data_IF_555040658149
#
_entry.id   IF_555040658149
#
_cell.length_a   1.000
_cell.length_b   1.000
_cell.length_c   1.000
_cell.angle_alpha   90.00
_cell.angle_beta   90.00
_cell.angle_gamma   90.00
#
_symmetry.space_group_name_H-M   'P 1'
#
loop_
_entity.id
_entity.type
_entity.pdbx_description
1 polymer ?
#
# COMPACT_ATOMS: atom_id res chain seq x y z
N UNK A 1 35.89 -5.52 -30.50
CA UNK A 1 34.98 -6.44 -29.40
C UNK A 1 35.37 -5.62 -28.35
N UNK A 2 34.98 -5.45 -27.27
CA UNK A 2 35.88 -5.76 -25.75
C UNK A 2 35.79 -6.96 -25.45
N UNK A 3 36.98 -7.91 -24.83
CA UNK A 3 36.80 -8.76 -24.23
C UNK A 3 36.33 -9.12 -22.67
N UNK A 4 34.98 -9.73 -22.56
CA UNK A 4 34.28 -9.75 -21.34
C UNK A 4 35.61 -10.14 -19.81
N UNK A 5 36.79 -11.16 -20.06
CA UNK A 5 37.52 -11.44 -19.59
C UNK A 5 38.36 -10.25 -19.24
N UNK A 6 38.54 -9.00 -19.48
CA UNK A 6 39.20 -8.24 -19.54
C UNK A 6 38.35 -7.37 -18.22
N UNK A 7 37.17 -7.25 -18.25
CA UNK A 7 36.31 -6.23 -16.92
C UNK A 7 36.30 -7.19 -16.00
N UNK A 8 36.49 -8.57 -15.90
CA UNK A 8 36.18 -9.77 -14.79
C UNK A 8 37.51 -9.60 -13.95
N UNK A 9 38.66 -8.73 -14.64
CA UNK A 9 39.86 -8.47 -14.09
C UNK A 9 40.30 -7.10 -13.58
N UNK A 10 39.34 -6.33 -13.38
CA UNK A 10 39.33 -5.03 -12.83
C UNK A 10 38.45 -5.06 -11.65
N UNK A 11 39.73 -4.44 -10.50
CA UNK A 11 39.04 -4.45 -9.38
C UNK A 11 37.61 -3.71 -8.91
N UNK A 12 37.71 -2.96 -9.42
CA UNK A 12 36.45 -1.81 -9.64
C UNK A 12 35.24 -2.55 -9.89
N UNK A 13 35.65 -3.29 -10.94
CA UNK A 13 34.17 -3.80 -11.63
C UNK A 13 34.25 -4.99 -10.79
N UNK A 14 35.03 -6.03 -10.24
CA UNK A 14 34.73 -6.71 -8.86
C UNK A 14 34.09 -6.59 -7.81
N UNK A 15 34.48 -4.82 -7.46
CA UNK A 15 33.72 -4.71 -6.07
C UNK A 15 32.43 -4.40 -6.61
N UNK A 16 31.80 -3.82 -7.88
CA UNK A 16 30.73 -3.54 -8.00
C UNK A 16 29.64 -4.86 -8.32
N UNK A 17 30.44 -5.95 -8.50
CA UNK A 17 29.59 -7.17 -8.72
C UNK A 17 29.51 -7.52 -7.44
N UNK A 18 30.53 -7.58 -6.47
CA UNK A 18 30.10 -7.99 -5.17
C UNK A 18 29.09 -7.28 -4.46
N UNK A 19 29.47 -5.94 -4.76
CA UNK A 19 28.16 -4.85 -4.02
C UNK A 19 26.64 -5.66 -4.65
N UNK A 20 26.51 -5.67 -6.00
CA UNK A 20 25.26 -6.40 -6.49
C UNK A 20 24.72 -7.29 -6.27
N UNK A 21 25.39 -8.63 -6.19
CA UNK A 21 25.65 -9.83 -5.28
C UNK A 21 24.49 -9.26 -3.95
N UNK A 22 25.38 -8.64 -2.83
CA UNK A 22 25.48 -8.63 -1.81
C UNK A 22 23.73 -7.74 -1.86
N UNK A 23 23.30 -6.58 -2.33
CA UNK A 23 22.17 -5.92 -2.65
C UNK A 23 21.34 -7.18 -3.01
N UNK A 24 20.86 -7.71 -4.02
CA UNK A 24 20.42 -8.91 -4.43
C UNK A 24 20.00 -10.14 -3.33
N UNK A 25 21.30 -9.91 -2.86
CA UNK A 25 20.96 -11.73 -1.16
C UNK A 25 20.44 -10.55 -0.16
N UNK A 26 20.64 -10.04 0.08
CA UNK A 26 19.75 -9.04 0.88
C UNK A 26 18.53 -8.70 0.20
N UNK A 27 17.97 -8.22 -0.34
CA UNK A 27 16.20 -8.38 -1.01
C UNK A 27 15.78 -9.45 -0.82
N UNK A 28 16.67 -10.79 -1.49
CA UNK A 28 15.75 -12.05 -1.38
C UNK A 28 15.70 -12.71 -0.05
N UNK A 29 16.80 -12.09 0.83
CA UNK A 29 16.45 -12.43 2.39
C UNK A 29 14.99 -11.58 3.34
N UNK A 30 14.87 -10.14 2.68
CA UNK A 30 13.66 -9.42 3.11
C UNK A 30 12.49 -10.01 2.37
N UNK A 31 12.48 -10.60 1.02
CA UNK A 31 11.69 -11.12 0.43
C UNK A 31 10.67 -12.47 0.99
N UNK A 32 11.35 -13.00 1.82
CA UNK A 32 11.25 -14.44 2.55
C UNK A 32 10.80 -14.27 4.07
N UNK A 33 11.52 -13.53 4.56
CA UNK A 33 10.74 -12.91 6.13
C UNK A 33 9.98 -11.76 6.57
N UNK A 34 9.82 -10.55 5.62
CA UNK A 34 9.31 -9.46 5.87
C UNK A 34 8.17 -9.17 4.57
N UNK A 35 7.90 -10.15 3.60
CA UNK A 35 7.12 -9.57 2.17
C UNK A 35 7.84 -9.11 1.03
N UNK A 36 9.26 -8.67 1.28
CA UNK A 36 9.66 -7.87 0.01
C UNK A 36 10.03 -6.81 -0.27
N UNK A 37 10.24 -6.27 -1.49
CA UNK A 37 10.62 -4.71 -1.72
C UNK A 37 9.52 -4.42 -2.15
N UNK A 38 8.14 -3.57 -1.62
CA UNK A 38 7.06 -3.30 -2.44
C UNK A 38 7.73 -2.16 -3.48
N UNK A 39 7.09 -2.51 -4.69
CA UNK A 39 7.63 -1.34 -5.57
C UNK A 39 6.50 -0.66 -6.16
N UNK A 40 6.55 0.89 -6.43
CA UNK A 40 5.70 1.51 -6.96
C UNK A 40 4.99 0.91 -7.81
N UNK A 41 3.84 1.24 -8.39
CA UNK A 41 2.63 1.43 -9.35
C UNK A 41 3.44 1.47 -10.98
N UNK A 42 4.70 2.43 -10.85
CA UNK A 42 5.52 2.70 -12.19
C UNK A 42 6.27 1.41 -12.42
N UNK A 43 6.57 0.76 -11.32
CA UNK A 43 7.14 -0.72 -11.92
C UNK A 43 6.55 -1.76 -11.60
N UNK A 44 5.07 -2.08 -10.90
CA UNK A 44 4.56 -3.17 -11.16
C UNK A 44 3.46 -3.19 -11.92
N UNK A 45 2.71 -1.79 -11.84
CA UNK A 45 1.82 -1.75 -12.85
C UNK A 45 0.48 -1.56 -11.67
N UNK A 46 -0.68 -1.16 -12.87
CA UNK A 46 -2.18 -1.22 -11.90
C UNK A 46 -2.71 0.36 -12.14
N UNK A 47 -3.53 0.88 -10.87
CA UNK A 47 -4.51 1.19 -10.77
C UNK A 47 -4.60 2.05 -9.90
N UNK A 48 -4.39 3.87 -9.47
CA UNK A 48 -4.60 4.77 -8.48
C UNK A 48 -6.00 5.11 -8.42
N UNK A 49 -6.43 5.40 -7.27
CA UNK A 49 -7.87 6.10 -7.19
C UNK A 49 -7.68 6.73 -6.44
N UNK A 50 -7.55 8.22 -6.97
CA UNK A 50 -7.68 9.33 -6.60
C UNK A 50 -9.23 9.56 -5.49
N UNK A 51 -9.40 9.82 -4.02
CA UNK A 51 -10.22 10.09 -3.08
C UNK A 51 -9.57 11.82 -3.04
N UNK A 52 -11.31 12.57 -3.19
CA UNK A 52 -11.14 13.60 -2.43
C UNK A 52 -11.85 13.75 -1.71
N UNK A 53 -10.99 14.30 -0.41
CA UNK A 53 -11.97 14.96 1.02
C UNK A 53 -13.49 15.79 1.04
N UNK A 54 -14.05 15.92 1.47
CA UNK A 54 -15.11 16.90 1.52
C UNK A 54 -14.72 18.27 1.94
N UNK A 55 -13.43 18.01 2.38
CA UNK A 55 -12.69 19.18 3.30
C UNK A 55 -11.57 18.79 3.41
N UNK A 56 -10.70 19.94 3.35
CA UNK A 56 -9.23 19.86 4.26
C UNK A 56 -9.72 19.22 5.33
N UNK A 57 -8.27 18.42 5.52
CA UNK A 57 -8.16 17.93 7.03
C UNK A 57 -6.74 18.12 7.81
N UNK A 58 -6.26 18.27 8.67
CA UNK A 58 -5.44 18.43 9.64
C UNK A 58 -4.20 16.80 9.61
N UNK A 59 -2.77 16.92 9.84
CA UNK A 59 -2.32 15.91 9.48
C UNK A 59 -2.76 14.82 10.27
N UNK A 60 -3.18 15.32 11.85
CA UNK A 60 -3.67 13.87 12.89
C UNK A 60 -4.88 13.22 12.03
N UNK A 61 -5.85 14.19 11.66
CA UNK A 61 -6.94 13.64 10.67
C UNK A 61 -6.67 12.69 9.62
N UNK A 62 -5.87 13.48 8.96
CA UNK A 62 -5.45 12.40 7.72
C UNK A 62 -4.43 11.40 8.07
N UNK A 63 -3.96 11.15 9.22
CA UNK A 63 -2.90 9.92 9.41
C UNK A 63 -4.02 8.95 9.94
N UNK A 64 -5.39 9.37 10.64
CA UNK A 64 -6.16 8.52 11.48
C UNK A 64 -7.26 7.45 9.92
N UNK A 65 -7.70 8.94 9.02
CA UNK A 65 -8.08 8.48 7.99
C UNK A 65 -7.33 7.43 7.07
N UNK A 66 -6.28 8.01 6.52
CA UNK A 66 -5.28 6.72 6.25
C UNK A 66 -5.24 5.21 7.09
N UNK A 67 -4.98 5.77 8.35
CA UNK A 67 -4.83 3.92 9.40
C UNK A 67 -6.28 3.59 9.05
N UNK A 68 -7.31 3.98 8.72
CA UNK A 68 -8.46 3.32 8.77
C UNK A 68 -8.78 2.89 7.56
N UNK A 69 -7.86 3.45 6.64
CA UNK A 69 -8.41 2.93 4.98
C UNK A 69 -7.58 2.29 4.71
N UNK A 70 -6.05 1.91 5.73
CA UNK A 70 -5.33 1.09 5.22
C UNK A 70 -6.05 0.02 6.18
N UNK A 71 -6.39 -0.11 7.34
CA UNK A 71 -7.17 -1.43 8.06
C UNK A 71 -7.76 -2.19 7.21
N UNK A 72 -8.96 -1.05 6.73
CA UNK A 72 -9.74 -1.80 5.79
C UNK A 72 -9.42 -2.62 4.84
N UNK A 73 -8.79 -2.12 3.64
CA UNK A 73 -7.93 -2.69 2.85
C UNK A 73 -7.03 -4.12 3.25
N UNK A 74 -7.01 -3.94 3.98
CA UNK A 74 -5.84 -5.38 4.59
C UNK A 74 -7.03 -5.98 5.30
N UNK A 75 -8.06 -5.90 5.78
CA UNK A 75 -8.74 -7.00 6.40
C UNK A 75 -9.99 -7.96 5.18
N UNK A 76 -10.30 -7.38 4.11
CA UNK A 76 -10.44 -7.84 2.67
C UNK A 76 -9.03 -8.63 2.17
N UNK A 77 -8.15 -8.56 2.48
CA UNK A 77 -7.40 -9.73 2.10
C UNK A 77 -7.00 -9.21 0.51
N UNK A 78 -6.81 -7.23 0.20
CA UNK A 78 -6.86 -6.71 -0.39
C UNK A 78 -5.06 -6.63 -0.48
N UNK A 79 -3.70 -7.64 -1.26
CA UNK A 79 -2.60 -7.56 -0.92
C UNK A 79 -1.86 -6.53 -1.83
N UNK A 80 -1.49 -5.84 -1.01
CA UNK A 80 -0.13 -4.68 -1.10
C UNK A 80 -1.19 -3.68 -1.58
N UNK A 81 -1.93 -3.11 -1.40
CA UNK A 81 -3.22 -2.40 -1.42
C UNK A 81 -1.99 -0.67 -0.90
N UNK A 82 -1.43 0.23 -1.01
CA UNK A 82 -0.81 1.61 -0.63
C UNK A 82 -1.59 2.50 -0.35
N UNK A 83 -2.30 3.37 0.80
CA UNK A 83 -2.74 4.24 1.37
C UNK A 83 -1.92 5.45 1.29
N UNK A 84 -1.79 6.42 0.61
CA UNK A 84 -0.95 7.76 0.49
C UNK A 84 -1.96 8.96 0.91
N UNK A 85 -1.79 10.05 1.71
CA UNK A 85 -2.68 11.33 1.77
C UNK A 85 -1.50 12.19 0.91
N UNK A 86 -2.03 13.13 0.09
CA UNK A 86 -1.44 14.41 -0.32
C UNK A 86 -2.37 15.88 -0.61
N UNK A 87 -0.97 16.85 0.02
CA UNK A 87 -1.88 18.03 0.70
C UNK A 87 -2.61 17.53 1.83
N UNK A 88 -3.73 18.35 1.78
CA UNK A 88 -4.69 18.23 3.02
C UNK A 88 -5.77 17.77 2.53
N UNK A 89 -6.51 17.17 1.63
CA UNK A 89 -7.82 17.06 0.82
C UNK A 89 -7.84 15.95 -0.07
N UNK A 90 -6.52 15.43 -0.57
CA UNK A 90 -6.50 14.04 -1.64
C UNK A 90 -6.03 12.92 -0.54
N UNK A 91 -6.72 12.09 -0.64
CA UNK A 91 -5.86 10.74 -0.89
C UNK A 91 -5.84 9.54 -2.02
N UNK A 92 -4.61 9.42 -2.55
CA UNK A 92 -4.38 8.33 -3.54
C UNK A 92 -3.99 6.92 -2.85
N UNK A 93 -5.28 5.98 -3.17
CA UNK A 93 -5.67 4.36 -2.81
C UNK A 93 -4.83 3.37 -4.01
N UNK A 94 -3.59 3.11 -4.20
CA UNK A 94 -2.89 2.78 -5.10
C UNK A 94 -3.32 0.97 -5.22
N UNK A 95 -3.50 0.19 -5.73
CA UNK A 95 -4.04 -1.07 -6.28
C UNK A 95 -2.71 -1.75 -6.66
N UNK A 96 -1.49 -2.51 -6.74
CA UNK A 96 -0.81 -2.93 -8.06
C UNK A 96 -1.85 -3.93 -8.63
N UNK A 97 -1.24 -3.99 -10.05
CA UNK A 97 -1.58 -5.04 -11.06
C UNK A 97 -2.88 -5.92 -10.76
N UNK A 98 -3.92 -6.11 -10.27
CA UNK A 98 -5.11 -6.70 -10.27
C UNK A 98 -6.52 -6.68 -10.96
N UNK A 99 -6.70 -7.60 -11.00
CA UNK A 99 -8.20 -7.83 -11.94
C UNK A 99 -9.08 -7.47 -11.76
N UNK A 100 -9.81 -6.73 -12.53
CA UNK A 100 -11.24 -5.89 -12.23
C UNK A 100 -12.12 -5.86 -11.31
N UNK A 101 -12.18 -7.58 -10.28
CA UNK A 101 -12.83 -7.88 -9.33
C UNK A 101 -12.77 -7.33 -8.25
N UNK A 102 -11.25 -7.00 -8.08
CA UNK A 102 -10.48 -6.30 -7.29
C UNK A 102 -10.52 -5.30 -6.83
N UNK A 103 -10.40 -4.71 -8.40
CA UNK A 103 -10.53 -3.11 -8.24
C UNK A 103 -12.05 -2.63 -7.90
N UNK A 104 -12.84 -3.40 -8.47
CA UNK A 104 -14.03 -3.32 -8.02
C UNK A 104 -14.79 -3.09 -6.52
N UNK A 105 -14.30 -4.70 -6.00
CA UNK A 105 -14.42 -4.87 -4.57
C UNK A 105 -13.42 -3.38 -3.58
N UNK A 106 -12.04 -3.31 -3.45
CA UNK A 106 -11.83 -1.86 -3.06
C UNK A 106 -12.18 -0.80 -3.19
N UNK A 107 -13.09 -0.58 -4.00
CA UNK A 107 -14.04 0.58 -4.47
C UNK A 107 -14.92 0.90 -3.49
N UNK A 108 -15.80 -0.29 -3.67
CA UNK A 108 -16.87 -0.86 -2.92
C UNK A 108 -16.66 -0.68 -1.14
N UNK A 109 -15.72 -1.40 -0.53
CA UNK A 109 -15.33 -1.54 0.70
C UNK A 109 -14.81 0.23 1.05
N UNK A 110 -13.98 1.29 0.03
CA UNK A 110 -14.04 2.65 0.88
C UNK A 110 -14.80 3.06 0.29
N UNK A 111 -16.16 3.09 -0.49
CA UNK A 111 -17.24 3.60 -0.75
C UNK A 111 -17.85 3.24 0.67
N UNK A 112 -17.98 2.42 1.45
CA UNK A 112 -18.86 1.73 2.17
C UNK A 112 -18.42 2.59 3.41
N UNK A 113 -19.60 3.58 4.16
CA UNK A 113 -19.77 4.55 5.11
C UNK A 113 -19.76 3.33 6.70
N UNK A 114 -19.15 2.69 7.04
CA UNK A 114 -18.76 2.41 8.39
C UNK A 114 -19.83 2.61 9.33
N UNK A 115 -20.56 2.98 9.43
CA UNK A 115 -21.24 3.43 10.93
C UNK A 115 -22.55 2.08 11.37
N UNK A 116 -21.95 2.04 12.15
CA UNK A 116 -22.34 0.80 13.04
C UNK A 116 -23.36 1.37 14.38
N UNK A 117 -24.84 0.94 14.09
CA UNK A 117 -25.70 1.18 15.24
C UNK A 117 -26.50 -0.24 15.40
N UNK A 118 -26.54 -0.39 17.02
CA UNK A 118 -27.54 -1.92 17.52
C UNK A 118 -28.86 -1.11 17.81
N UNK A 119 -29.77 -1.35 17.15
CA UNK A 119 -31.08 -0.88 17.44
C UNK A 119 -32.09 -1.76 18.58
N UNK A 120 -32.53 -1.46 19.67
CA UNK A 120 -33.17 -2.13 20.59
C UNK A 120 -34.98 -1.11 20.98
N UNK A 121 -35.93 -2.24 20.36
CA UNK A 121 -37.24 -1.28 20.62
C UNK A 121 -37.21 -0.11 19.52
N UNK A 122 -36.79 0.49 18.61
CA UNK A 122 -36.85 0.97 17.88
C UNK A 122 -35.93 2.48 18.46
N UNK A 123 -35.24 2.40 19.47
CA UNK A 123 -34.11 3.03 19.86
C UNK A 123 -32.62 2.60 19.77
N UNK A 124 -31.85 3.86 19.57
CA UNK A 124 -30.06 2.84 19.52
C UNK A 124 -29.59 2.84 20.63
N UNK A 125 -29.65 1.80 20.76
CA UNK A 125 -28.90 0.67 21.71
C UNK A 125 -27.47 0.74 22.25
N UNK A 126 -26.37 0.37 21.13
CA UNK A 126 -25.26 0.46 21.27
C UNK A 126 -24.59 1.10 19.33
N UNK A 127 -23.34 2.17 19.73
CA UNK A 127 -23.35 2.35 18.45
C UNK A 127 -21.82 1.91 18.39
N UNK A 128 -21.16 2.51 17.30
CA UNK A 128 -19.67 2.36 17.09
C UNK A 128 -18.74 2.55 18.01
N UNK A 129 -18.73 3.77 18.80
CA UNK A 129 -18.22 4.40 20.10
C UNK A 129 -18.48 3.76 20.67
N UNK A 130 -19.13 2.17 21.12
CA UNK A 130 -19.65 1.72 22.44
C UNK A 130 -18.63 0.05 22.42
N UNK A 131 -17.98 0.15 21.28
CA UNK A 131 -17.39 -1.34 20.90
C UNK A 131 -16.09 -1.46 20.95
N UNK A 132 -15.11 0.03 20.71
CA UNK A 132 -13.73 0.59 20.58
C UNK A 132 -13.45 0.33 22.12
#
# INVERSE_FOLDING_TARGET
>A
MANAKSYLKDRRIIVLILIFILLAGFDAYTQLYKGGLHFGIEFIGGTQIPITLEHGVNATEMSSIISTLDQRVSTFGLRQVTVEGIGNSTIYVTIPSSNSSDINQTIGIIESQGNFQGVVNGREAINGSGIL
#
